data_IF_189739797985
#
_entry.id   IF_189739797985
#
_cell.length_a   1.000
_cell.length_b   1.000
_cell.length_c   1.000
_cell.angle_alpha   90.00
_cell.angle_beta   90.00
_cell.angle_gamma   90.00
#
_symmetry.space_group_name_H-M   'P 1'
#
loop_
_entity.id
_entity.type
_entity.pdbx_description
1 polymer ?
#
# COMPACT_ATOMS: atom_id res chain seq x y z
N UNK A 1 65.41 -1.78 -14.92
CA UNK A 1 64.63 -3.41 -14.78
C UNK A 1 63.87 -2.33 -13.47
N UNK A 2 64.30 -1.82 -12.43
CA UNK A 2 63.62 -1.02 -11.30
C UNK A 2 62.64 0.03 -11.87
N UNK A 3 62.43 0.28 -12.32
CA UNK A 3 62.19 1.91 -12.69
C UNK A 3 60.66 1.27 -13.44
N UNK A 4 60.31 0.11 -14.10
CA UNK A 4 59.35 -0.82 -14.59
C UNK A 4 58.63 -1.00 -13.60
N UNK A 5 58.96 -2.06 -12.45
CA UNK A 5 58.09 -2.53 -11.57
C UNK A 5 57.81 -1.18 -10.46
N UNK A 6 58.34 -0.25 -10.40
CA UNK A 6 58.09 0.52 -9.39
C UNK A 6 56.99 1.42 -9.88
N UNK A 7 56.97 1.33 -11.69
CA UNK A 7 55.82 2.26 -12.07
C UNK A 7 54.27 1.01 -12.50
N UNK A 8 54.63 -0.14 -12.21
CA UNK A 8 53.65 -1.60 -12.03
C UNK A 8 53.04 -1.67 -10.73
N UNK A 9 53.33 -1.38 -9.50
CA UNK A 9 53.08 -1.28 -8.30
C UNK A 9 52.48 0.12 -7.90
N UNK A 10 53.03 0.98 -8.74
CA UNK A 10 52.18 2.39 -8.21
C UNK A 10 50.72 2.25 -9.27
N UNK A 11 50.61 1.55 -10.66
CA UNK A 11 49.16 1.67 -11.45
C UNK A 11 48.42 0.69 -10.21
N UNK A 12 49.05 -0.53 -9.57
CA UNK A 12 48.45 -1.76 -9.18
C UNK A 12 47.41 -1.10 -7.99
N UNK A 13 48.68 -0.10 -7.34
CA UNK A 13 48.07 0.69 -6.01
C UNK A 13 46.91 1.81 -6.28
N UNK A 14 46.98 2.14 -7.59
CA UNK A 14 45.74 2.98 -8.05
C UNK A 14 44.54 2.20 -8.53
N UNK A 15 44.80 1.01 -8.89
CA UNK A 15 43.61 0.27 -9.54
C UNK A 15 42.88 -0.53 -8.31
N UNK A 16 44.03 -0.52 -7.26
CA UNK A 16 42.90 -0.69 -5.88
C UNK A 16 42.38 -0.01 -4.91
N UNK A 17 42.52 1.28 -5.24
CA UNK A 17 42.03 2.08 -4.53
C UNK A 17 40.43 2.42 -4.99
N UNK A 18 40.16 2.11 -6.58
CA UNK A 18 38.88 2.25 -6.73
C UNK A 18 37.87 1.24 -6.74
N UNK A 19 37.90 0.37 -6.02
CA UNK A 19 36.95 -0.29 -5.55
C UNK A 19 36.04 1.18 -4.53
N UNK A 20 34.98 1.71 -4.93
CA UNK A 20 34.14 2.07 -4.26
C UNK A 20 33.44 0.97 -3.42
N UNK A 21 33.73 0.77 -2.52
CA UNK A 21 32.58 0.47 -1.47
C UNK A 21 31.52 1.03 -1.83
N UNK A 22 30.66 0.12 -2.08
CA UNK A 22 28.83 0.75 -2.41
C UNK A 22 28.79 0.89 -1.11
N UNK A 23 28.57 2.58 -1.17
CA UNK A 23 28.03 2.95 0.18
C UNK A 23 26.49 2.81 0.12
N UNK A 24 26.02 1.05 1.28
CA UNK A 24 24.46 0.63 1.06
C UNK A 24 24.44 2.67 1.74
N UNK A 25 23.60 3.37 0.82
CA UNK A 25 22.76 4.42 1.22
C UNK A 25 21.50 4.24 2.10
N UNK A 26 22.07 4.39 3.31
CA UNK A 26 20.33 4.31 4.26
C UNK A 26 19.39 5.32 3.54
N UNK A 27 18.26 4.18 2.97
CA UNK A 27 17.15 4.94 2.14
C UNK A 27 16.14 4.97 3.70
N UNK A 28 16.02 6.08 4.11
CA UNK A 28 14.70 6.27 4.94
C UNK A 28 13.39 6.68 5.39
N UNK A 29 13.38 6.65 3.57
CA UNK A 29 11.41 7.57 2.99
C UNK A 29 11.10 6.39 2.69
N UNK A 30 11.40 5.21 2.70
CA UNK A 30 10.34 4.14 2.26
C UNK A 30 8.94 4.36 3.00
N UNK A 31 8.07 3.98 2.58
CA UNK A 31 6.44 3.69 2.86
C UNK A 31 5.71 2.33 1.76
N UNK A 32 4.55 2.73 3.33
CA UNK A 32 3.42 1.51 2.49
C UNK A 32 4.30 0.18 2.10
N UNK A 33 5.29 -0.66 2.87
CA UNK A 33 5.71 -1.58 2.66
C UNK A 33 4.43 -3.03 2.41
N UNK A 34 4.75 -3.63 1.79
CA UNK A 34 3.87 -5.00 1.61
C UNK A 34 4.56 -6.37 1.38
N UNK A 35 4.18 -7.15 1.45
CA UNK A 35 5.23 -8.33 1.27
C UNK A 35 4.23 -9.48 0.83
N UNK A 36 4.60 -10.40 -0.01
CA UNK A 36 4.33 -11.45 -0.75
C UNK A 36 5.14 -12.69 -1.15
N UNK A 37 5.87 -14.04 -0.48
CA UNK A 37 6.13 -14.92 -0.21
C UNK A 37 7.85 -14.04 -0.38
N UNK A 38 8.70 -13.90 -1.57
CA UNK A 38 10.06 -13.32 -1.91
C UNK A 38 10.16 -11.83 -2.42
N UNK A 39 8.73 -11.43 -2.69
CA UNK A 39 8.60 -10.05 -3.40
C UNK A 39 8.56 -9.05 -2.30
N UNK A 40 9.20 -7.97 -2.03
CA UNK A 40 8.59 -6.35 -1.17
C UNK A 40 8.42 -5.92 -2.38
N UNK A 41 6.87 -4.59 -2.13
CA UNK A 41 6.53 -3.71 -2.84
C UNK A 41 7.09 -2.84 -1.55
N UNK A 42 7.08 -1.62 -2.19
CA UNK A 42 6.67 -0.43 -1.36
C UNK A 42 7.17 0.76 -2.54
N UNK A 43 7.05 2.12 -1.64
CA UNK A 43 6.87 3.81 -2.25
C UNK A 43 8.11 4.04 -1.80
N UNK A 44 8.72 4.76 -2.89
CA UNK A 44 10.02 5.53 -2.49
C UNK A 44 9.88 6.84 -3.53
N UNK A 45 10.18 7.65 -3.25
CA UNK A 45 9.78 9.09 -3.95
C UNK A 45 8.77 9.42 -4.79
N UNK A 46 7.61 8.62 -4.29
CA UNK A 46 6.54 8.95 -5.23
C UNK A 46 6.28 7.63 -6.24
N UNK A 47 6.90 7.00 -6.84
CA UNK A 47 6.93 5.51 -7.24
C UNK A 47 6.98 4.40 -6.56
N UNK A 48 6.60 3.23 -7.21
CA UNK A 48 6.56 2.12 -6.43
C UNK A 48 7.45 1.30 -7.13
N UNK A 49 8.58 0.72 -5.88
CA UNK A 49 9.73 -0.33 -6.34
C UNK A 49 9.25 -1.59 -5.56
N UNK A 50 10.39 -2.52 -6.19
CA UNK A 50 10.12 -4.08 -5.65
C UNK A 50 11.64 -4.07 -5.07
N UNK A 51 11.51 -5.41 -4.50
CA UNK A 51 13.12 -6.01 -3.93
C UNK A 51 12.83 -7.25 -3.39
N UNK A 52 13.92 -7.91 -3.55
CA UNK A 52 13.60 -9.52 -2.85
C UNK A 52 13.68 -9.36 -1.23
N UNK A 53 13.26 -10.18 -0.77
CA UNK A 53 12.71 -10.40 0.59
C UNK A 53 14.40 -11.00 1.36
N UNK A 54 15.23 -11.69 0.49
CA UNK A 54 16.70 -11.61 0.87
C UNK A 54 17.29 -10.59 0.44
N UNK A 55 17.16 -9.37 -0.04
CA UNK A 55 17.94 -8.32 0.18
C UNK A 55 18.45 -8.29 -1.60
N UNK A 56 19.11 -7.19 -1.66
CA UNK A 56 19.88 -6.74 -3.21
C UNK A 56 18.98 -6.06 -3.73
N UNK A 57 19.28 -5.75 -5.28
CA UNK A 57 18.78 -4.04 -5.65
C UNK A 57 17.56 -3.84 -5.79
N UNK A 58 17.16 -2.48 -5.15
CA UNK A 58 15.75 -2.34 -5.57
C UNK A 58 15.33 -2.02 -6.96
N UNK A 59 14.08 -2.11 -7.32
CA UNK A 59 14.11 -2.29 -8.77
C UNK A 59 12.67 -1.14 -9.05
N UNK A 60 12.56 -0.37 -9.66
CA UNK A 60 11.61 0.65 -9.97
C UNK A 60 10.60 0.46 -11.21
N UNK A 61 9.11 0.26 -10.60
CA UNK A 61 8.12 -0.63 -11.51
C UNK A 61 7.74 0.78 -12.01
N UNK A 62 7.47 1.91 -11.24
CA UNK A 62 6.57 2.90 -12.01
C UNK A 62 7.42 4.58 -12.40
N UNK A 63 7.08 5.37 -12.96
CA UNK A 63 8.18 6.60 -13.17
C UNK A 63 6.68 7.73 -13.57
N UNK A 64 5.82 7.98 -12.99
CA UNK A 64 4.89 8.66 -13.53
C UNK A 64 4.83 10.06 -12.75
N UNK A 65 4.22 10.86 -13.20
CA UNK A 65 5.02 12.38 -12.60
C UNK A 65 3.51 12.68 -11.05
N UNK A 66 2.41 12.15 -11.12
CA UNK A 66 1.46 11.72 -10.13
C UNK A 66 2.14 10.64 -8.25
N UNK A 67 1.30 11.00 -7.80
CA UNK A 67 2.14 9.94 -6.50
C UNK A 67 1.30 8.74 -7.32
N UNK A 68 2.26 7.79 -6.01
CA UNK A 68 1.45 6.33 -6.40
C UNK A 68 1.67 5.93 -4.49
N UNK A 69 0.73 5.17 -4.57
CA UNK A 69 0.43 5.29 -2.45
C UNK A 69 -0.33 3.53 -2.11
N UNK A 70 0.12 3.31 -1.24
CA UNK A 70 -0.73 1.90 -1.00
C UNK A 70 -0.81 0.47 -1.84
N UNK A 71 0.66 0.28 -2.38
CA UNK A 71 0.71 -0.79 -2.61
C UNK A 71 0.72 -2.03 -2.49
N UNK A 72 -0.39 -2.87 -2.74
CA UNK A 72 -0.57 -4.25 -2.01
C UNK A 72 -0.10 -4.93 -3.16
N UNK A 73 0.51 -6.16 -3.03
CA UNK A 73 1.01 -7.51 -4.15
C UNK A 73 -0.34 -8.41 -3.81
N UNK A 74 -0.68 -9.40 -4.99
CA UNK A 74 -1.99 -10.26 -5.01
C UNK A 74 -1.41 -11.13 -3.80
N UNK A 75 -2.35 -12.44 -3.93
CA UNK A 75 -1.65 -13.45 -3.20
C UNK A 75 -1.58 -14.25 -3.85
N UNK A 76 -1.79 -14.72 -5.38
CA UNK A 76 -0.98 -15.42 -6.12
C UNK A 76 0.72 -14.97 -6.68
N UNK A 77 1.07 -13.49 -6.71
CA UNK A 77 2.16 -12.54 -6.60
C UNK A 77 2.17 -11.96 -8.15
N UNK A 78 1.09 -12.41 -8.83
CA UNK A 78 0.89 -11.66 -10.49
C UNK A 78 1.09 -10.25 -10.44
N UNK A 79 0.76 -10.11 -9.77
CA UNK A 79 -0.23 -7.81 -10.08
C UNK A 79 0.32 -7.21 -8.40
N UNK A 80 0.23 -6.31 -8.65
CA UNK A 80 -0.01 -5.09 -7.50
C UNK A 80 -0.54 -4.00 -7.64
N UNK A 81 -2.04 -3.70 -7.11
CA UNK A 81 -2.53 -2.85 -6.74
C UNK A 81 -2.28 -1.80 -5.85
N UNK A 82 -2.79 -0.91 -6.33
CA UNK A 82 -2.16 0.63 -5.90
C UNK A 82 -3.04 1.55 -6.33
N UNK A 83 -2.97 2.71 -5.50
CA UNK A 83 -3.33 4.26 -5.73
C UNK A 83 -2.72 5.47 -6.16
N UNK A 84 -3.12 5.25 -7.62
CA UNK A 84 -2.40 6.31 -8.73
C UNK A 84 -3.05 7.61 -8.98
N UNK A 85 -2.32 8.94 -9.16
CA UNK A 85 -2.63 9.96 -9.40
C UNK A 85 -2.44 10.63 -10.81
N UNK A 86 -2.90 10.13 -11.54
CA UNK A 86 -2.57 9.57 -12.94
C UNK A 86 -3.41 10.85 -13.90
N UNK A 87 -4.69 11.52 -13.28
CA UNK A 87 -5.27 12.10 -14.28
C UNK A 87 -5.88 13.17 -13.27
N UNK A 88 -5.33 13.53 -12.16
CA UNK A 88 -5.82 14.19 -11.14
C UNK A 88 -6.37 14.11 -9.98
N UNK A 89 -7.28 12.91 -10.28
CA UNK A 89 -8.13 12.41 -9.04
C UNK A 89 -7.22 11.18 -8.73
N UNK A 90 -7.21 10.54 -7.62
CA UNK A 90 -6.76 8.92 -7.14
C UNK A 90 -7.84 8.08 -7.71
N UNK A 91 -7.22 7.07 -8.59
CA UNK A 91 -7.93 5.98 -8.90
C UNK A 91 -7.29 4.51 -8.43
N UNK A 92 -7.74 3.69 -8.99
CA UNK A 92 -7.24 2.18 -8.61
C UNK A 92 -6.20 1.29 -9.59
N UNK A 93 -5.16 1.40 -9.73
CA UNK A 93 -4.80 0.93 -10.66
C UNK A 93 -3.94 -0.77 -10.27
N UNK A 94 -4.09 -1.63 -11.18
CA UNK A 94 -2.69 -2.98 -11.20
C UNK A 94 -2.26 -2.91 -12.22
N UNK A 95 -0.33 -3.47 -11.97
CA UNK A 95 0.64 -3.44 -12.63
C UNK A 95 1.12 -5.11 -12.17
N UNK A 96 1.73 -5.57 -13.32
CA UNK A 96 2.31 -6.98 -13.31
C UNK A 96 3.15 -6.80 -12.25
N UNK A 97 3.30 -7.67 -11.01
CA UNK A 97 4.38 -8.05 -10.47
C UNK A 97 5.90 -7.88 -11.14
N UNK A 98 6.10 -8.24 -12.21
CA UNK A 98 7.36 -7.85 -12.90
C UNK A 98 7.67 -6.92 -13.96
N UNK A 99 6.74 -5.70 -13.59
CA UNK A 99 6.39 -4.94 -14.20
C UNK A 99 5.78 -5.05 -15.81
N UNK A 100 5.21 -3.64 -16.12
CA UNK A 100 5.10 -3.23 -17.28
C UNK A 100 4.04 -1.86 -17.31
N UNK A 101 2.77 -2.22 -18.25
CA UNK A 101 1.97 -0.71 -18.29
C UNK A 101 1.01 -0.68 -17.54
N UNK A 102 0.58 0.05 -16.30
CA UNK A 102 0.10 -0.01 -15.29
C UNK A 102 -1.93 0.10 -16.13
N UNK A 103 -2.34 -0.58 -15.48
CA UNK A 103 -4.15 -0.70 -15.64
C UNK A 103 -4.71 -0.14 -14.92
N UNK A 104 -5.86 1.17 -15.55
CA UNK A 104 -6.73 1.91 -14.50
C UNK A 104 -8.32 0.96 -14.37
N UNK A 105 -8.44 0.85 -12.72
CA UNK A 105 -9.49 -0.01 -12.66
C UNK A 105 -10.88 0.58 -11.93
N UNK A 106 -10.76 2.05 -11.85
CA UNK A 106 -11.36 2.91 -11.24
C UNK A 106 -11.60 4.55 -12.19
N UNK A 107 -12.91 4.73 -12.77
CA UNK A 107 -12.59 6.34 -13.00
C UNK A 107 -13.89 7.46 -12.24
N UNK A 108 -13.39 6.94 -11.09
CA UNK A 108 -14.51 8.53 -10.29
C UNK A 108 -13.82 9.58 -10.31
N UNK A 109 -14.49 10.39 -10.73
CA UNK A 109 -14.27 12.10 -10.40
C UNK A 109 -14.47 12.33 -9.67
N UNK A 110 -12.90 13.31 -9.00
CA UNK A 110 -12.86 13.74 -7.61
C UNK A 110 -14.59 15.11 -7.62
N UNK A 111 -15.22 14.65 -6.09
CA UNK A 111 -16.39 15.36 -6.38
C UNK A 111 -16.07 16.82 -6.27
N UNK A 112 -16.19 18.02 -6.89
CA UNK A 112 -15.84 19.11 -6.26
C UNK A 112 -14.43 19.61 -6.23
N UNK A 113 -14.36 20.71 -6.42
CA UNK A 113 -12.52 21.56 -5.68
C UNK A 113 -12.25 21.40 -4.62
N UNK A 114 -12.94 20.14 -3.80
CA UNK A 114 -12.58 19.97 -2.26
C UNK A 114 -11.62 18.28 -2.29
N UNK A 115 -10.38 18.78 -1.87
CA UNK A 115 -9.80 17.62 -1.04
C UNK A 115 -11.04 16.56 -0.71
N UNK A 116 -11.09 15.44 -1.04
CA UNK A 116 -11.77 14.54 -0.52
C UNK A 116 -11.17 14.33 0.94
N UNK A 117 -12.63 14.70 2.14
CA UNK A 117 -12.56 14.86 3.28
C UNK A 117 -11.85 13.80 3.86
N UNK A 118 -10.92 13.23 4.82
CA UNK A 118 -9.59 12.41 5.20
C UNK A 118 -8.76 12.45 4.53
N UNK A 119 -8.62 12.86 3.30
CA UNK A 119 -7.11 12.83 2.68
C UNK A 119 -6.76 11.62 1.70
N UNK A 120 -7.88 10.46 1.78
CA UNK A 120 -7.36 9.22 0.89
C UNK A 120 -8.88 8.69 0.42
N UNK A 121 -9.11 9.46 -0.72
CA UNK A 121 -10.30 8.81 -1.32
C UNK A 121 -9.76 7.38 -2.31
N UNK A 122 -10.28 6.17 -2.57
CA UNK A 122 -9.53 5.34 -3.35
C UNK A 122 -8.12 4.49 -2.66
N UNK A 123 -8.22 4.41 -1.62
CA UNK A 123 -7.22 4.04 -0.82
C UNK A 123 -7.18 2.29 -1.03
N UNK A 124 -6.24 1.67 -1.65
CA UNK A 124 -5.76 0.14 -1.92
C UNK A 124 -5.79 -0.43 -0.45
N UNK A 125 -6.23 -0.89 0.00
CA UNK A 125 -6.44 -2.07 1.60
C UNK A 125 -5.63 -3.04 1.38
N UNK A 126 -6.21 -4.24 0.56
CA UNK A 126 -5.83 -5.67 0.18
C UNK A 126 -6.27 -6.52 -1.00
N UNK A 127 -6.53 -7.76 -0.94
CA UNK A 127 -6.72 -8.10 -2.14
C UNK A 127 -7.55 -9.33 -1.44
N UNK A 128 -8.61 -10.02 -2.38
CA UNK A 128 -9.24 -10.88 -2.34
C UNK A 128 -8.42 -12.49 -2.24
N UNK A 129 -8.46 -13.51 -1.91
CA UNK A 129 -7.76 -14.56 -1.30
C UNK A 129 -7.70 -15.27 -3.09
N UNK A 130 -8.32 -15.28 -3.92
CA UNK A 130 -8.85 -15.88 -5.56
C UNK A 130 -8.02 -14.68 -6.51
N UNK A 131 -7.38 -13.68 -5.68
CA UNK A 131 -6.43 -12.73 -6.59
C UNK A 131 -7.32 -12.03 -7.48
N UNK A 132 -8.57 -12.01 -7.72
CA UNK A 132 -9.75 -11.53 -8.40
C UNK A 132 -10.37 -10.04 -8.31
N UNK A 133 -10.02 -9.71 -6.85
CA UNK A 133 -10.90 -8.59 -6.59
C UNK A 133 -9.65 -7.53 -5.70
N UNK A 134 -10.14 -6.27 -5.36
CA UNK A 134 -8.86 -6.05 -4.59
C UNK A 134 -9.80 -5.13 -3.65
N UNK A 135 -9.96 -5.08 -2.44
CA UNK A 135 -10.15 -4.31 -1.44
C UNK A 135 -10.20 -2.72 -1.33
N UNK A 136 -10.85 -1.92 -1.45
CA UNK A 136 -10.36 -0.41 -1.34
C UNK A 136 -11.55 0.36 -0.83
N UNK A 137 -11.25 1.37 0.42
CA UNK A 137 -11.34 2.26 0.97
C UNK A 137 -11.75 3.48 0.27
N UNK A 138 -13.21 3.99 -0.30
CA UNK A 138 -13.25 5.13 -0.74
C UNK A 138 -14.71 5.80 -0.23
N UNK A 139 -14.81 7.15 -0.60
CA UNK A 139 -16.06 8.01 -0.64
C UNK A 139 -16.89 8.54 -1.61
N UNK A 140 -17.81 7.76 -1.82
CA UNK A 140 -18.67 7.77 -3.10
C UNK A 140 -19.93 8.46 -3.00
N UNK A 141 -19.77 8.88 -1.69
CA UNK A 141 -21.08 10.13 -1.28
C UNK A 141 -20.51 11.62 -1.25
N UNK A 142 -21.25 12.79 -1.94
CA UNK A 142 -20.90 14.36 -1.89
C UNK A 142 -21.78 14.71 -0.58
N UNK A 143 -20.60 15.45 -0.06
CA UNK A 143 -21.17 16.26 1.12
C UNK A 143 -21.93 15.32 2.58
N UNK A 144 -20.94 15.51 3.65
CA UNK A 144 -21.76 15.14 5.11
C UNK A 144 -20.92 14.00 5.44
N UNK A 145 -21.12 12.80 4.71
CA UNK A 145 -20.31 11.60 5.11
C UNK A 145 -18.22 11.89 5.19
N UNK A 146 -18.25 11.75 6.45
CA UNK A 146 -16.64 12.02 6.55
C UNK A 146 -15.67 10.20 6.95
N UNK A 147 -16.81 9.34 6.46
CA UNK A 147 -15.73 8.25 6.63
C UNK A 147 -16.25 7.45 5.40
N UNK A 148 -15.23 6.93 4.84
CA UNK A 148 -14.84 5.77 3.83
C UNK A 148 -15.84 4.69 4.30
N UNK A 149 -16.05 4.18 2.77
CA UNK A 149 -16.45 2.84 2.77
C UNK A 149 -15.98 2.17 2.21
N UNK A 150 -16.29 0.47 2.35
CA UNK A 150 -15.75 -0.85 1.99
C UNK A 150 -16.44 -1.18 -0.01
N UNK A 151 -15.08 -1.09 -0.88
CA UNK A 151 -15.54 -1.55 -2.02
C UNK A 151 -14.72 -2.88 -2.35
N UNK A 152 -15.00 -3.78 -3.50
CA UNK A 152 -14.57 -4.57 -4.03
C UNK A 152 -14.57 -4.55 -5.72
N UNK A 153 -13.03 -4.46 -6.01
CA UNK A 153 -12.87 -3.65 -7.90
C UNK A 153 -12.20 -4.88 -8.19
N UNK A 154 -13.12 -5.17 -9.31
CA UNK A 154 -12.73 -6.48 -10.09
C UNK A 154 -11.61 -6.04 -10.85
N UNK A 155 -10.39 -6.68 -10.61
CA UNK A 155 -8.90 -6.99 -11.44
C UNK A 155 -9.77 -7.03 -13.16
N UNK A 156 -10.79 -7.28 -13.44
CA UNK A 156 -11.22 -7.76 -14.87
C UNK A 156 -11.81 -6.08 -15.12
N UNK A 157 -11.93 -5.27 -14.63
CA UNK A 157 -12.83 -3.96 -14.12
C UNK A 157 -14.46 -3.81 -13.93
N UNK A 158 -15.24 -3.02 -14.73
CA UNK A 158 -16.69 -3.16 -14.31
C UNK A 158 -16.64 -2.19 -12.94
N UNK A 159 -18.03 -2.10 -12.61
CA UNK A 159 -18.63 -1.74 -11.52
C UNK A 159 -18.10 -2.31 -10.28
N UNK A 160 -17.96 -1.28 -9.26
CA UNK A 160 -17.41 -1.74 -8.02
C UNK A 160 -18.40 -2.29 -7.03
N UNK A 161 -18.44 -3.28 -6.41
CA UNK A 161 -19.36 -4.11 -5.88
C UNK A 161 -19.07 -3.08 -4.15
N UNK A 162 -19.90 -2.20 -3.44
CA UNK A 162 -20.32 -2.38 -2.05
C UNK A 162 -20.31 -3.34 -1.37
N UNK A 163 -19.49 -2.93 0.01
CA UNK A 163 -19.74 -4.01 1.18
C UNK A 163 -20.78 -3.25 2.27
N UNK A 164 -21.38 -4.18 2.34
CA UNK A 164 -22.81 -3.31 3.83
C UNK A 164 -21.74 -2.66 4.52
N UNK A 165 -20.53 -2.24 5.26
CA UNK A 165 -20.06 -1.64 6.14
C UNK A 165 -19.92 -0.08 6.39
N UNK A 166 -20.91 0.31 7.12
CA UNK A 166 -21.11 2.08 7.43
C UNK A 166 -19.85 2.65 7.18
N UNK A 167 -19.04 2.54 8.47
CA UNK A 167 -17.99 3.23 8.40
C UNK A 167 -16.40 2.04 8.08
N UNK A 168 -15.56 2.77 7.38
CA UNK A 168 -14.57 1.87 7.25
C UNK A 168 -12.90 2.91 7.19
N UNK A 169 -12.53 2.88 8.08
CA UNK A 169 -10.88 3.04 8.04
C UNK A 169 -10.03 1.97 7.60
N UNK A 170 -9.27 1.72 8.34
CA UNK A 170 -8.24 0.29 7.98
C UNK A 170 -8.41 -0.82 8.24
N UNK A 171 -8.89 -1.42 6.70
CA UNK A 171 -9.14 -3.22 7.24
C UNK A 171 -8.73 -4.17 6.02
N UNK A 172 -8.49 -5.30 6.60
CA UNK A 172 -8.25 -6.24 5.38
C UNK A 172 -9.01 -7.48 5.85
N UNK A 173 -8.81 -8.28 4.71
CA UNK A 173 -9.83 -9.74 4.45
C UNK A 173 -8.94 -10.69 5.50
N UNK A 174 -10.20 -11.65 5.93
CA UNK A 174 -9.25 -12.52 6.36
C UNK A 174 -8.29 -13.74 5.32
N UNK A 175 -7.80 -14.52 5.31
CA UNK A 175 -6.99 -15.63 4.75
C UNK A 175 -7.74 -15.86 3.93
N UNK A 176 -9.36 -16.54 4.12
CA UNK A 176 -10.24 -17.43 3.87
C UNK A 176 -11.18 -16.51 3.02
N UNK A 177 -10.94 -15.04 3.50
CA UNK A 177 -12.11 -14.26 2.81
C UNK A 177 -13.18 -13.59 3.17
N UNK A 178 -13.97 -14.80 4.49
CA UNK A 178 -15.21 -14.52 4.37
C UNK A 178 -15.16 -13.49 5.92
N UNK A 179 -14.46 -12.44 6.51
CA UNK A 179 -14.29 -11.52 7.74
C UNK A 179 -13.59 -10.26 7.33
N UNK A 180 -13.42 -9.25 7.31
CA UNK A 180 -12.33 -7.96 7.53
C UNK A 180 -12.53 -7.77 9.01
N UNK A 181 -11.11 -7.82 9.06
CA UNK A 181 -10.84 -7.01 10.22
C UNK A 181 -10.61 -5.32 10.35
N UNK A 182 -11.38 -4.45 11.05
CA UNK A 182 -11.21 -2.94 10.23
C UNK A 182 -11.33 -2.38 11.95
N UNK A 183 -10.58 -0.76 11.44
CA UNK A 183 -11.08 0.20 12.57
C UNK A 183 -12.06 0.78 11.69
N UNK A 184 -13.17 1.40 12.43
CA UNK A 184 -14.26 2.16 11.55
C UNK A 184 -14.14 3.76 11.40
N UNK A 185 -12.58 4.09 11.91
CA UNK A 185 -11.79 5.98 11.50
C UNK A 185 -11.24 5.57 10.65
N UNK A 186 -10.85 6.08 9.91
CA UNK A 186 -10.47 6.46 8.95
C UNK A 186 -8.99 7.43 8.92
N UNK A 187 -9.01 7.72 9.84
CA UNK A 187 -7.45 8.59 10.17
C UNK A 187 -6.77 7.80 10.87
N UNK A 188 -5.89 6.78 10.29
CA UNK A 188 -4.34 5.95 10.59
C UNK A 188 -3.31 6.74 10.95
N UNK A 189 -3.04 8.10 9.77
CA UNK A 189 -2.22 8.73 10.23
C UNK A 189 -2.37 10.21 10.88
N UNK A 190 -2.57 10.35 12.07
CA UNK A 190 -2.51 11.38 13.00
C UNK A 190 -1.87 11.62 13.86
N UNK A 191 -1.52 13.04 13.70
CA UNK A 191 -0.49 13.31 15.01
C UNK A 191 -0.87 13.65 16.19
N UNK A 192 -2.03 12.46 16.36
CA UNK A 192 -2.33 12.72 17.89
C UNK A 192 -1.67 11.88 18.52
N UNK A 193 -0.59 11.90 19.86
CA UNK A 193 -0.20 11.16 20.62
C UNK A 193 -1.55 10.96 22.08
N UNK A 194 -1.40 9.91 22.55
CA UNK A 194 -2.39 9.51 23.91
C UNK A 194 -3.82 10.37 23.94
N UNK A 195 -4.45 10.07 22.18
CA UNK A 195 -5.64 10.78 22.59
C UNK A 195 -6.76 9.51 23.07
N UNK A 196 -7.33 9.96 23.86
CA UNK A 196 -8.28 9.21 24.31
C UNK A 196 -10.25 9.49 24.55
N UNK A 197 -10.33 10.11 23.61
CA UNK A 197 -11.61 10.99 23.13
C UNK A 197 -12.36 10.26 21.92
N UNK A 198 -13.38 10.73 21.36
CA UNK A 198 -14.72 9.88 20.87
C UNK A 198 -14.63 9.34 19.81
N UNK A 199 -12.99 10.02 19.24
CA UNK A 199 -12.33 9.24 17.63
C UNK A 199 -11.24 8.47 18.08
N UNK A 200 -11.30 7.86 19.20
CA UNK A 200 -10.15 7.05 19.56
C UNK A 200 -10.94 5.60 19.04
N UNK A 201 -9.87 4.84 18.30
CA UNK A 201 -10.98 3.97 17.47
C UNK A 201 -10.36 1.96 18.26
N UNK A 202 -11.65 1.39 17.90
CA UNK A 202 -11.04 -0.49 18.46
C UNK A 202 -11.33 -1.01 16.68
N UNK A 203 -10.67 -2.20 17.00
CA UNK A 203 -10.84 -3.09 16.12
C UNK A 203 -12.06 -3.71 16.10
N UNK A 204 -12.49 -4.59 14.82
CA UNK A 204 -13.87 -4.86 14.93
C UNK A 204 -13.87 -5.94 13.58
N UNK A 205 -14.32 -7.07 13.89
CA UNK A 205 -14.48 -8.03 12.76
C UNK A 205 -15.88 -7.58 12.54
N UNK A 206 -15.82 -8.01 10.74
CA UNK A 206 -17.75 -8.13 10.19
C UNK A 206 -16.67 -9.60 9.76
N UNK A 207 -18.46 -10.12 9.72
CA UNK A 207 -18.74 -11.70 8.80
C UNK A 207 -19.31 -10.87 7.79
N UNK A 208 -18.81 -11.58 6.66
CA UNK A 208 -19.49 -10.88 5.03
C UNK A 208 -20.55 -12.15 5.26
N UNK A 209 -20.88 -13.46 5.12
CA UNK A 209 -21.55 -14.23 5.06
C UNK A 209 -22.78 -14.06 6.07
N UNK A 210 -22.70 -12.92 7.48
CA UNK A 210 -23.88 -13.07 8.08
C UNK A 210 -24.13 -12.01 8.33
N UNK A 211 -23.45 -11.25 8.01
CA UNK A 211 -23.33 -9.58 8.18
C UNK A 211 -23.90 -9.28 9.57
N UNK A 212 -22.64 -9.94 10.35
CA UNK A 212 -22.50 -9.26 11.53
C UNK A 212 -21.01 -8.67 12.04
N UNK A 213 -20.78 -7.94 13.36
CA UNK A 213 -20.04 -7.35 13.58
C UNK A 213 -19.99 -7.10 14.90
N UNK A 214 -18.52 -7.53 14.95
CA UNK A 214 -17.69 -7.73 16.66
C UNK A 214 -16.71 -6.78 16.97
N UNK A 215 -16.50 -6.29 18.00
CA UNK A 215 -15.80 -5.45 18.99
C UNK A 215 -14.53 -6.13 19.57
N UNK A 216 -13.51 -6.74 19.11
CA UNK A 216 -12.38 -7.29 19.49
C UNK A 216 -11.65 -6.46 20.42
N UNK A 217 -11.21 -5.28 20.61
CA UNK A 217 -10.60 -4.50 21.42
C UNK A 217 -11.42 -3.12 22.24
N UNK A 218 -11.23 -3.24 23.18
CA UNK A 218 -12.13 -1.96 24.56
C UNK A 218 -10.87 -1.26 24.87
N UNK A 219 -9.79 -0.93 24.16
CA UNK A 219 -8.05 -0.42 25.21
C UNK A 219 -8.64 1.47 25.20
N UNK A 220 -8.33 1.75 26.36
CA UNK A 220 -8.76 3.16 27.03
C UNK A 220 -8.29 4.17 25.28
N UNK A 221 -6.85 4.01 24.48
CA UNK A 221 -6.10 4.43 23.24
C UNK A 221 -6.73 3.79 22.05
N UNK A 222 -6.45 3.97 20.80
CA UNK A 222 -6.61 4.39 19.80
C UNK A 222 -5.95 2.66 19.23
N UNK A 223 -6.33 1.95 18.69
CA UNK A 223 -5.81 0.38 18.15
C UNK A 223 -6.31 0.86 16.54
N UNK A 224 -5.39 0.62 15.97
CA UNK A 224 -4.96 0.48 14.38
C UNK A 224 -4.45 0.10 13.68
N UNK A 225 -4.53 -0.43 11.96
CA UNK A 225 -3.65 -1.06 11.09
C UNK A 225 -3.54 -2.94 11.93
N UNK A 226 -5.13 -3.52 11.84
CA UNK A 226 -4.82 -4.93 12.14
C UNK A 226 -4.41 -5.23 10.67
N UNK A 227 -3.56 -6.86 11.42
CA UNK A 227 -3.00 -7.65 10.11
C UNK A 227 -3.58 -9.07 10.63
N UNK A 228 -4.12 -10.08 9.86
CA UNK A 228 -3.96 -11.41 10.17
C UNK A 228 -2.69 -12.57 10.35
N UNK A 229 -2.20 -13.09 11.43
CA UNK A 229 -1.23 -13.59 11.61
C UNK A 229 -2.44 -15.46 11.17
N UNK A 230 -1.89 -16.10 10.60
CA UNK A 230 -2.38 -17.55 10.42
C UNK A 230 -4.00 -17.25 9.99
N UNK A 231 -4.65 -18.72 10.18
CA UNK A 231 -6.24 -18.93 10.00
C UNK A 231 -7.31 -18.65 11.05
#
# INVERSE_FOLDING_TARGET
MNSIISKFLVLALFLSLCIKAAATEDVRLLRYPDINKNLIVFVYAGDIWTVNSSGGEARRLTSHSGLELFPRISPDGQWIAFSGEYSGSRQVFVIPSNGGVPKQLTWYNSVDNMPPRGGFDNVVLDWTPDSKQILIRANRTSFGERNGKYFLVSLDGGLEKPLPIVNGGFGVLSPDGSKIVFSPVDREFRNWKRYKGGRASDLWIYNLSENTSEQITDFKGTDQIPTWSGN
#
